data_IF_338680240231
#
_entry.id   IF_338680240231
#
_cell.length_a   1.000
_cell.length_b   1.000
_cell.length_c   1.000
_cell.angle_alpha   90.00
_cell.angle_beta   90.00
_cell.angle_gamma   90.00
#
_symmetry.space_group_name_H-M   'P 1'
#
loop_
_entity.id
_entity.type
_entity.pdbx_description
1 polymer ?
#
# COMPACT_ATOMS: atom_id res chain seq x y z
N UNK A 1 16.67 -3.36 -1.56
CA UNK A 1 15.13 -2.50 -2.37
C UNK A 1 15.60 -1.04 -1.56
N UNK A 2 15.31 0.09 -2.27
CA UNK A 2 15.23 1.56 -2.04
C UNK A 2 14.34 1.53 -0.75
N UNK A 3 14.43 2.40 0.37
CA UNK A 3 13.51 3.36 0.93
C UNK A 3 13.49 4.77 1.01
N UNK A 4 12.45 5.40 1.91
CA UNK A 4 11.58 5.93 2.26
C UNK A 4 11.37 6.43 3.46
N UNK A 5 11.90 8.04 4.26
CA UNK A 5 11.26 7.91 5.21
C UNK A 5 10.06 8.31 5.54
N UNK A 6 9.19 7.81 6.73
CA UNK A 6 8.09 8.13 7.04
C UNK A 6 8.14 9.17 7.74
N UNK A 7 7.33 10.66 7.33
CA UNK A 7 7.98 12.07 7.81
C UNK A 7 7.73 12.10 9.32
N UNK A 8 6.63 11.68 9.87
CA UNK A 8 6.34 11.85 11.45
C UNK A 8 7.34 11.22 12.12
N UNK A 9 8.07 10.29 11.70
CA UNK A 9 9.01 9.41 12.58
C UNK A 9 10.23 9.25 12.18
N UNK A 10 10.94 9.73 10.46
CA UNK A 10 11.95 9.38 9.89
C UNK A 10 12.71 7.92 10.20
N UNK A 11 11.63 7.02 10.39
CA UNK A 11 12.04 5.16 10.41
C UNK A 11 11.92 5.28 8.31
N UNK A 12 12.55 4.26 8.27
CA UNK A 12 13.00 4.12 6.30
C UNK A 12 11.53 3.24 6.45
N UNK A 13 10.75 3.18 5.28
CA UNK A 13 10.21 2.25 4.89
C UNK A 13 10.30 1.54 3.42
N UNK A 14 10.63 0.36 2.95
CA UNK A 14 10.90 -0.10 1.71
C UNK A 14 9.42 0.60 1.15
N UNK A 15 10.13 1.12 -0.29
CA UNK A 15 9.22 1.78 -0.93
C UNK A 15 8.46 0.68 -2.19
N UNK A 16 8.16 -0.58 -2.00
CA UNK A 16 7.51 -1.47 -2.64
C UNK A 16 6.59 -2.52 -1.37
N UNK A 17 5.86 -2.41 -1.10
CA UNK A 17 4.95 -3.29 -0.29
C UNK A 17 3.71 -4.43 -1.01
N UNK A 18 2.68 -5.28 0.23
CA UNK A 18 2.14 -6.11 -0.68
C UNK A 18 1.00 -5.56 -0.05
N UNK A 19 -0.15 -5.20 -1.23
CA UNK A 19 -1.85 -5.50 -0.60
C UNK A 19 -2.25 -7.06 -0.58
N UNK A 20 -3.15 -7.57 0.31
CA UNK A 20 -3.50 -8.39 0.22
C UNK A 20 -4.74 -8.91 -0.12
N UNK A 21 -5.80 -7.57 -1.20
CA UNK A 21 -6.93 -7.87 -1.25
C UNK A 21 -7.31 -9.05 -2.77
N UNK A 22 -7.76 -9.75 -2.50
CA UNK A 22 -8.49 -10.84 -3.31
C UNK A 22 -6.93 -12.32 -2.97
N UNK A 23 -5.72 -11.38 -3.31
CA UNK A 23 -4.95 -12.28 -3.35
C UNK A 23 -4.58 -13.14 -2.20
N UNK A 24 -5.07 -12.66 -0.78
CA UNK A 24 -5.37 -13.30 0.09
C UNK A 24 -6.36 -13.83 0.82
N UNK A 25 -7.54 -13.60 0.00
CA UNK A 25 -9.04 -14.08 0.57
C UNK A 25 -9.36 -15.42 0.01
N UNK A 26 -8.34 -16.52 0.50
CA UNK A 26 -8.24 -17.39 0.27
C UNK A 26 -8.29 -18.98 1.68
N UNK A 27 -9.27 -19.95 1.65
CA UNK A 27 -9.29 -20.86 2.29
C UNK A 27 -7.73 -21.63 2.76
N UNK A 28 -7.15 -21.94 3.75
CA UNK A 28 -6.51 -23.32 3.78
C UNK A 28 -7.03 -24.53 3.01
N UNK A 29 -6.21 -25.19 2.51
CA UNK A 29 -6.80 -26.09 1.13
C UNK A 29 -6.92 -25.56 -0.48
N UNK A 30 -6.95 -24.46 -0.59
CA UNK A 30 -7.32 -24.25 -1.95
C UNK A 30 -6.24 -23.78 -2.68
N UNK A 31 -5.70 -24.24 -3.83
CA UNK A 31 -4.36 -24.69 -4.42
C UNK A 31 -3.80 -23.17 -4.36
N UNK A 32 -4.63 -21.69 -4.88
CA UNK A 32 -3.89 -20.80 -4.57
C UNK A 32 -3.32 -20.08 -3.53
N UNK A 33 -3.58 -20.66 -1.98
CA UNK A 33 -3.45 -20.74 -0.64
C UNK A 33 -1.52 -21.28 -0.59
N UNK A 34 -1.18 -22.39 -1.35
CA UNK A 34 -0.20 -22.66 -1.66
C UNK A 34 0.98 -22.11 -1.93
N UNK A 35 0.46 -21.07 -2.80
CA UNK A 35 1.71 -20.13 -3.19
C UNK A 35 1.83 -18.78 -2.71
N UNK A 36 0.90 -18.47 -1.31
CA UNK A 36 0.98 -17.14 -0.41
C UNK A 36 2.45 -17.30 0.17
N UNK A 37 3.07 -18.25 0.91
CA UNK A 37 4.18 -18.38 1.84
C UNK A 37 5.59 -17.88 0.31
N UNK A 38 5.49 -17.92 -0.50
CA UNK A 38 6.38 -17.95 -1.56
C UNK A 38 6.43 -16.47 -2.06
N UNK A 39 5.01 -15.72 -1.86
CA UNK A 39 5.03 -14.64 -2.18
C UNK A 39 5.66 -13.45 -1.05
N UNK A 40 5.16 -13.98 0.37
CA UNK A 40 6.06 -13.61 1.14
C UNK A 40 7.42 -13.27 0.83
N UNK A 41 7.82 -14.81 0.75
CA UNK A 41 9.65 -14.71 0.42
C UNK A 41 10.15 -13.88 -0.60
N UNK A 42 9.52 -14.13 -1.40
CA UNK A 42 9.44 -12.70 -2.49
C UNK A 42 9.88 -11.38 -2.26
N UNK A 43 8.41 -11.00 -1.43
CA UNK A 43 8.62 -9.57 -0.78
C UNK A 43 10.36 -9.58 0.04
N UNK A 44 10.25 -9.93 0.85
CA UNK A 44 11.09 -10.50 2.21
C UNK A 44 12.34 -10.56 1.95
N UNK A 45 12.62 -11.29 1.11
CA UNK A 45 13.90 -11.18 0.21
C UNK A 45 14.52 -10.03 -0.92
N UNK A 46 13.45 -9.73 -1.26
CA UNK A 46 13.78 -8.13 -1.82
C UNK A 46 13.71 -6.67 -0.96
N UNK A 47 13.72 -7.17 0.50
CA UNK A 47 13.80 -6.01 1.82
C UNK A 47 12.24 -5.85 1.75
N UNK A 48 11.16 -6.17 1.15
CA UNK A 48 9.87 -5.53 1.51
C UNK A 48 9.29 -5.97 2.57
N UNK A 49 8.68 -5.01 3.40
CA UNK A 49 8.20 -5.02 4.14
C UNK A 49 7.24 -4.59 4.56
N UNK A 50 6.37 -3.88 4.27
CA UNK A 50 5.11 -3.53 4.17
C UNK A 50 4.08 -4.57 3.84
N UNK A 51 3.07 -5.32 4.62
CA UNK A 51 1.50 -5.93 4.24
C UNK A 51 0.77 -5.29 4.57
N UNK A 52 -0.31 -4.77 3.66
CA UNK A 52 -1.59 -4.18 3.49
C UNK A 52 -2.84 -5.03 3.48
N UNK A 53 -3.87 -4.81 4.78
CA UNK A 53 -4.76 -5.77 4.86
C UNK A 53 -5.92 -4.65 5.24
N UNK A 54 -7.03 -5.29 5.86
CA UNK A 54 -8.66 -5.12 5.84
C UNK A 54 -9.18 -6.19 5.96
N UNK A 55 -10.23 -5.91 7.29
CA UNK A 55 -11.17 -6.53 7.76
C UNK A 55 -12.30 -7.11 6.41
N UNK A 56 -12.45 -5.52 5.36
CA UNK A 56 -13.35 -5.84 3.80
C UNK A 56 -12.74 -6.72 3.00
N UNK A 57 -11.38 -7.69 3.66
CA UNK A 57 -11.45 -8.35 2.48
C UNK A 57 -10.84 -9.90 2.75
N UNK A 58 -12.30 -10.19 3.33
CA UNK A 58 -12.65 -11.57 3.44
C UNK A 58 -11.83 -12.51 4.36
N UNK A 59 -11.13 -13.49 4.30
CA UNK A 59 -9.95 -13.96 4.86
C UNK A 59 -8.74 -13.46 4.90
N UNK A 60 -8.66 -12.16 4.30
CA UNK A 60 -6.86 -11.81 3.88
C UNK A 60 -5.90 -11.73 5.19
N UNK A 61 -6.72 -10.69 6.34
CA UNK A 61 -5.90 -10.71 7.85
C UNK A 61 -5.30 -12.35 8.16
N UNK A 62 -6.74 -13.37 8.61
CA UNK A 62 -6.28 -14.29 8.92
C UNK A 62 -5.32 -14.92 8.39
N UNK A 63 -5.19 -15.17 6.84
CA UNK A 63 -4.32 -15.82 5.68
C UNK A 63 -3.41 -15.19 6.10
N UNK A 64 -2.65 -13.96 5.94
CA UNK A 64 -2.06 -13.11 6.34
C UNK A 64 -1.32 -13.41 7.45
N UNK A 65 -2.23 -13.94 8.67
CA UNK A 65 -1.65 -13.54 10.15
C UNK A 65 -1.45 -15.48 10.45
N UNK A 66 -1.88 -16.23 9.85
CA UNK A 66 -1.26 -17.66 9.78
C UNK A 66 -0.04 -17.72 9.26
N UNK A 67 0.18 -17.19 7.63
CA UNK A 67 0.97 -17.59 7.10
C UNK A 67 2.87 -16.90 7.58
N UNK A 68 2.66 -15.39 8.09
CA UNK A 68 3.46 -15.02 9.11
C UNK A 68 4.00 -15.36 10.46
N UNK A 69 2.86 -16.33 11.19
CA UNK A 69 3.27 -16.98 12.44
C UNK A 69 4.18 -17.99 12.24
N UNK A 70 4.45 -18.63 10.98
CA UNK A 70 5.10 -19.55 10.72
C UNK A 70 6.83 -19.56 10.12
N UNK A 71 6.65 -18.02 9.88
CA UNK A 71 7.41 -17.28 8.58
C UNK A 71 8.66 -17.18 10.40
N UNK A 72 9.47 -17.89 10.07
CA UNK A 72 10.90 -17.72 11.52
C UNK A 72 12.04 -17.52 10.71
N UNK A 73 12.73 -16.45 11.46
CA UNK A 73 12.24 -14.96 12.11
C UNK A 73 11.31 -14.51 11.77
N UNK A 74 10.10 -14.31 12.95
CA UNK A 74 9.00 -13.08 12.43
C UNK A 74 9.39 -12.05 11.82
N UNK A 75 9.33 -12.46 10.53
CA UNK A 75 10.05 -11.52 9.31
C UNK A 75 10.06 -9.76 10.13
N UNK A 76 10.47 -8.95 9.32
CA UNK A 76 10.39 -7.64 9.63
C UNK A 76 8.62 -6.87 9.09
N UNK A 77 8.26 -7.55 8.97
CA UNK A 77 6.78 -7.19 8.66
C UNK A 77 6.59 -6.25 9.46
N UNK A 78 6.27 -5.27 8.61
CA UNK A 78 5.34 -3.72 8.61
C UNK A 78 4.19 -3.90 8.71
N UNK A 79 3.17 -3.92 9.45
CA UNK A 79 1.45 -4.49 9.44
C UNK A 79 0.98 -3.08 9.25
N UNK A 80 0.16 -3.38 7.83
CA UNK A 80 -0.78 -2.04 8.24
C UNK A 80 -2.07 -2.82 7.81
N UNK A 81 -2.95 -2.32 8.06
CA UNK A 81 -4.74 -2.86 8.05
C UNK A 81 -6.01 -1.33 8.58
N UNK A 82 -6.83 -1.55 8.85
CA UNK A 82 -8.19 -1.11 8.49
C UNK A 82 -9.06 -1.14 9.42
N UNK A 83 -9.72 -0.10 10.31
CA UNK A 83 -11.09 -0.25 10.91
C UNK A 83 -11.93 0.53 9.23
N UNK A 84 -13.38 -1.00 9.24
CA UNK A 84 -14.26 -0.51 8.37
C UNK A 84 -15.38 -0.79 9.29
N UNK A 85 -16.35 0.25 9.96
CA UNK A 85 -17.62 -0.11 10.26
C UNK A 85 -17.89 1.08 10.86
N UNK A 86 -19.28 1.06 11.48
CA UNK A 86 -19.64 2.40 12.37
C UNK A 86 -19.73 2.26 13.71
N UNK A 87 -19.63 3.24 14.28
CA UNK A 87 -19.86 3.11 15.79
C UNK A 87 -18.22 2.57 16.81
N UNK A 88 -18.40 3.47 18.12
CA UNK A 88 -17.32 3.81 18.41
C UNK A 88 -16.70 1.89 18.99
N UNK A 89 -17.94 1.11 19.66
CA UNK A 89 -17.64 0.28 20.20
C UNK A 89 -17.05 -1.06 19.69
N UNK A 90 -18.27 -0.82 17.76
CA UNK A 90 -18.53 -2.03 16.92
C UNK A 90 -16.62 -1.90 16.48
N UNK A 91 -16.02 -0.54 15.96
CA UNK A 91 -14.92 -0.15 15.72
C UNK A 91 -13.50 -0.52 16.51
N UNK A 92 -13.75 -1.01 17.77
CA UNK A 92 -13.15 -1.29 18.96
C UNK A 92 -13.04 -2.73 18.44
N UNK A 93 -14.04 -3.68 18.61
CA UNK A 93 -14.25 -4.92 18.66
C UNK A 93 -13.60 -5.34 16.99
N UNK A 94 -14.10 -4.72 15.80
CA UNK A 94 -13.44 -4.80 14.81
C UNK A 94 -12.22 -4.89 14.92
N UNK A 95 -11.47 -3.35 14.90
CA UNK A 95 -9.79 -3.63 15.18
C UNK A 95 -9.02 -4.75 16.53
N UNK A 96 -9.26 -5.20 17.24
CA UNK A 96 -9.31 -6.20 18.17
C UNK A 96 -9.08 -7.60 17.33
N UNK A 97 -10.21 -7.60 17.00
CA UNK A 97 -10.54 -8.75 15.57
C UNK A 97 -9.45 -9.01 14.67
N UNK A 98 -8.91 -8.05 14.23
CA UNK A 98 -7.99 -7.89 13.44
C UNK A 98 -6.78 -7.88 13.85
N UNK A 99 -6.23 -7.55 15.08
CA UNK A 99 -4.76 -8.25 15.75
C UNK A 99 -4.89 -9.76 16.52
N UNK A 100 -6.48 -10.55 16.26
CA UNK A 100 -6.30 -11.53 16.74
C UNK A 100 -6.29 -12.57 15.39
N UNK A 101 -6.41 -11.95 14.65
CA UNK A 101 -6.55 -12.69 12.63
C UNK A 101 -5.23 -12.47 12.40
N UNK A 102 -4.08 -11.58 12.48
CA UNK A 102 -2.81 -11.32 12.13
C UNK A 102 -1.97 -11.77 13.21
N UNK A 103 -2.60 -12.44 14.00
CA UNK A 103 -2.29 -12.45 15.16
C UNK A 103 -0.67 -12.46 15.54
N UNK A 104 -0.54 -11.26 15.69
CA UNK A 104 0.26 -9.91 16.26
C UNK A 104 -0.17 -8.97 17.84
N UNK A 105 0.22 -8.98 18.86
CA UNK A 105 0.29 -7.86 19.49
C UNK A 105 0.36 -6.57 18.95
N UNK A 106 1.17 -6.00 17.85
CA UNK A 106 1.27 -4.66 17.32
C UNK A 106 1.05 -4.66 16.16
N UNK A 107 0.60 -3.36 15.74
CA UNK A 107 -0.08 -3.32 14.10
C UNK A 107 0.52 -2.01 13.76
N UNK A 108 1.49 -1.78 12.96
CA UNK A 108 2.00 -0.61 12.42
C UNK A 108 1.69 0.24 12.06
N UNK A 109 0.73 0.26 11.21
CA UNK A 109 -0.15 1.33 10.51
C UNK A 109 -1.85 0.92 10.53
N UNK A 110 -2.25 1.57 11.52
CA UNK A 110 -4.53 1.59 11.54
C UNK A 110 -4.65 2.16 10.63
N UNK A 111 -5.74 2.33 9.89
CA UNK A 111 -6.01 3.32 9.02
C UNK A 111 -7.84 2.96 8.82
N UNK A 112 -8.44 4.49 8.43
CA UNK A 112 -9.58 4.75 8.50
C UNK A 112 -10.06 4.42 7.13
N UNK A 113 -10.91 3.48 6.64
CA UNK A 113 -11.18 2.69 5.47
C UNK A 113 -12.32 3.17 4.93
N UNK A 114 -11.43 4.08 3.33
CA UNK A 114 -12.92 5.31 2.85
C UNK A 114 -13.44 5.97 3.34
N UNK A 115 -13.02 6.92 4.92
CA UNK A 115 -13.29 7.70 5.53
C UNK A 115 -14.22 7.07 6.69
N UNK A 116 -14.99 6.08 6.38
CA UNK A 116 -15.89 5.48 6.93
C UNK A 116 -15.80 5.98 8.31
N UNK A 117 -16.89 6.68 9.15
CA UNK A 117 -17.12 7.36 10.42
C UNK A 117 -16.05 7.44 10.92
N UNK A 118 -15.58 8.36 10.02
CA UNK A 118 -13.51 9.01 10.49
C UNK A 118 -13.63 9.73 12.36
N UNK A 119 -14.89 10.39 11.94
CA UNK A 119 -15.04 11.53 13.02
C UNK A 119 -15.19 10.63 14.38
N UNK A 120 -15.81 9.63 14.51
CA UNK A 120 -15.97 8.48 15.67
C UNK A 120 -14.60 7.62 15.84
N UNK A 121 -13.67 7.24 14.96
CA UNK A 121 -12.95 6.03 15.33
C UNK A 121 -11.14 6.99 15.31
N UNK A 122 -11.20 8.29 14.92
CA UNK A 122 -10.24 9.09 15.04
C UNK A 122 -9.50 9.45 16.35
N UNK A 123 -10.15 9.83 16.85
CA UNK A 123 -10.11 9.98 18.54
C UNK A 123 -9.88 8.53 19.38
N UNK A 124 -10.44 7.68 19.07
CA UNK A 124 -9.37 6.15 19.23
C UNK A 124 -8.24 5.71 19.18
N UNK A 125 -8.41 5.51 17.68
CA UNK A 125 -6.76 5.63 16.69
C UNK A 125 -5.65 6.33 17.55
N UNK A 126 -5.61 7.76 18.31
CA UNK A 126 -5.33 8.81 18.55
C UNK A 126 -4.49 7.90 19.61
N UNK A 127 -5.90 7.94 20.74
CA UNK A 127 -5.83 7.16 22.20
C UNK A 127 -4.33 5.59 21.92
N UNK A 128 -4.98 5.06 21.28
CA UNK A 128 -4.23 3.65 20.59
C UNK A 128 -2.78 3.74 20.44
N UNK A 129 -2.06 4.58 19.86
CA UNK A 129 -0.88 5.39 19.54
C UNK A 129 -0.92 6.24 20.56
N UNK A 130 -0.75 6.55 21.56
CA UNK A 130 -0.13 6.96 22.54
C UNK A 130 -0.38 6.51 23.54
N UNK A 131 -1.17 4.80 23.95
CA UNK A 131 -0.65 3.88 24.80
C UNK A 131 -0.29 2.80 23.90
N UNK A 132 0.69 3.07 22.69
CA UNK A 132 1.74 2.39 21.91
C UNK A 132 1.12 1.07 21.25
N UNK A 133 -0.27 0.81 21.04
CA UNK A 133 -0.86 -0.46 20.45
C UNK A 133 -0.81 -0.40 19.14
N UNK A 134 -0.63 0.80 18.52
CA UNK A 134 -0.26 1.05 17.15
C UNK A 134 0.56 2.07 16.94
N UNK A 135 1.68 2.10 15.68
CA UNK A 135 2.54 2.82 15.82
C UNK A 135 1.90 3.96 14.80
N UNK A 136 1.32 3.83 14.03
CA UNK A 136 0.89 5.06 13.29
C UNK A 136 -0.71 5.23 12.96
N UNK A 137 -1.07 6.11 12.54
CA UNK A 137 -2.59 6.38 11.82
C UNK A 137 -2.65 7.02 10.53
N UNK A 138 -3.54 6.35 10.06
CA UNK A 138 -3.91 7.10 8.42
C UNK A 138 -5.35 6.68 8.54
N UNK A 139 -5.28 7.49 6.90
CA UNK A 139 -6.97 7.18 6.27
C UNK A 139 -6.68 6.52 4.78
N UNK A 140 -7.47 5.83 4.31
CA UNK A 140 -7.25 5.30 2.89
C UNK A 140 -8.31 6.12 2.04
N UNK A 141 -8.59 6.06 0.76
CA UNK A 141 -9.63 6.53 0.00
C UNK A 141 -9.12 5.53 -1.61
N UNK A 142 -10.20 5.28 -2.31
CA UNK A 142 -9.82 4.94 -3.66
C UNK A 142 -10.27 5.61 -5.17
N UNK A 143 -11.34 6.58 -4.57
CA UNK A 143 -12.00 7.27 -5.49
C UNK A 143 -11.47 8.50 -6.12
N UNK A 144 -11.38 9.23 -6.97
CA UNK A 144 -11.35 10.50 -7.09
C UNK A 144 -12.37 11.63 -7.11
N UNK A 145 -14.09 10.98 -6.67
CA UNK A 145 -14.68 11.31 -5.90
C UNK A 145 -14.66 12.09 -4.36
N UNK A 146 -13.43 11.16 -3.64
CA UNK A 146 -13.06 11.73 -2.42
C UNK A 146 -12.28 12.86 -1.90
N UNK A 147 -11.75 13.03 -3.38
CA UNK A 147 -10.64 13.82 -2.76
C UNK A 147 -10.48 15.50 -1.50
N UNK A 148 -11.84 15.73 -2.41
CA UNK A 148 -11.97 17.14 -1.48
C UNK A 148 -12.25 16.58 -0.43
N UNK A 149 -12.91 15.50 0.49
CA UNK A 149 -12.79 14.93 1.32
C UNK A 149 -11.39 14.60 2.36
N UNK A 150 -11.02 14.26 1.95
CA UNK A 150 -9.44 13.67 1.78
C UNK A 150 -8.67 14.63 1.93
N UNK A 151 -9.10 16.04 1.08
CA UNK A 151 -8.02 16.96 1.57
C UNK A 151 -8.76 18.02 2.41
N UNK A 152 -9.61 18.24 2.83
CA UNK A 152 -10.24 18.61 4.23
C UNK A 152 -9.25 18.13 5.30
N UNK A 153 -9.88 16.50 5.18
CA UNK A 153 -8.96 16.14 6.45
C UNK A 153 -7.88 16.32 6.63
N UNK A 154 -6.86 16.05 5.90
CA UNK A 154 -5.37 16.43 5.23
C UNK A 154 -5.11 17.44 5.92
N UNK A 155 -5.36 18.57 5.81
CA UNK A 155 -5.49 20.08 6.41
C UNK A 155 -5.91 20.37 8.05
N UNK A 156 -6.87 19.47 8.34
CA UNK A 156 -7.67 19.93 9.62
C UNK A 156 -7.02 18.81 10.59
N UNK A 157 -6.66 17.98 9.86
CA UNK A 157 -6.27 16.77 11.03
C UNK A 157 -4.33 15.86 11.11
N UNK A 158 -4.01 15.85 12.04
CA UNK A 158 -2.36 15.89 12.37
C UNK A 158 -2.50 13.76 12.16
N UNK A 159 -2.09 13.71 10.70
CA UNK A 159 -1.81 11.94 10.18
C UNK A 159 -0.68 11.16 9.74
N UNK A 160 -0.23 10.52 9.56
CA UNK A 160 0.96 9.88 9.56
C UNK A 160 0.99 9.33 8.20
N UNK A 161 -0.14 8.81 7.62
CA UNK A 161 -0.58 7.98 6.57
C UNK A 161 -1.75 8.91 5.62
N UNK A 162 -1.65 8.60 4.63
CA UNK A 162 -2.64 8.80 3.34
C UNK A 162 -2.08 7.60 2.54
N UNK A 163 -3.53 6.64 2.25
CA UNK A 163 -3.26 5.84 1.35
C UNK A 163 -4.20 5.93 0.41
N UNK A 164 -4.28 6.02 -0.74
CA UNK A 164 -4.73 6.57 -1.90
C UNK A 164 -5.07 6.10 -3.54
N UNK A 165 -5.71 6.04 -4.26
CA UNK A 165 -5.28 5.60 -5.59
C UNK A 165 -4.65 6.49 -6.45
N UNK A 166 -3.64 5.84 -6.84
CA UNK A 166 -2.46 6.52 -7.79
C UNK A 166 -2.54 5.08 -9.04
N UNK A 167 -2.19 5.50 -10.18
CA UNK A 167 -1.83 4.55 -11.09
C UNK A 167 -1.38 5.64 -12.44
N UNK A 168 -0.67 4.86 -13.47
CA UNK A 168 0.04 6.16 -14.72
C UNK A 168 -1.32 6.54 -15.47
N UNK A 169 -2.56 5.62 -15.50
CA UNK A 169 -3.91 6.34 -16.32
C UNK A 169 -4.66 6.69 -15.13
N UNK A 170 -4.29 6.98 -13.62
CA UNK A 170 -5.55 7.57 -12.79
C UNK A 170 -4.35 8.72 -11.86
N UNK A 171 -4.17 9.65 -12.54
CA UNK A 171 -3.23 10.64 -12.03
C UNK A 171 -4.01 11.94 -11.23
N UNK A 172 -5.63 11.85 -10.78
CA UNK A 172 -5.98 13.26 -10.81
C UNK A 172 -5.15 13.64 -9.24
N UNK A 173 -4.24 12.95 -8.25
CA UNK A 173 -4.29 13.05 -6.99
C UNK A 173 -2.79 13.69 -7.30
N UNK A 174 -2.15 14.06 -8.33
CA UNK A 174 -0.62 14.79 -8.63
C UNK A 174 -1.48 16.35 -8.71
N UNK A 175 -2.36 16.47 -8.26
CA UNK A 175 -2.76 17.99 -8.73
C UNK A 175 -3.08 18.81 -7.16
N UNK A 176 -3.18 18.10 -6.46
CA UNK A 176 -3.66 18.67 -4.72
C UNK A 176 -3.30 17.86 -3.72
N UNK A 177 -3.81 16.35 -3.90
CA UNK A 177 -3.40 15.60 -2.85
C UNK A 177 -1.89 15.21 -2.46
N UNK A 178 -1.51 14.66 -3.55
CA UNK A 178 0.31 14.57 -3.48
C UNK A 178 0.91 15.74 -2.96
N UNK A 179 1.09 16.87 -3.06
CA UNK A 179 1.49 18.44 -3.17
C UNK A 179 1.50 18.19 -1.55
N UNK A 180 -0.02 18.60 -1.19
CA UNK A 180 -0.61 18.87 0.40
C UNK A 180 0.42 17.66 1.25
N UNK A 181 0.22 16.25 0.92
CA UNK A 181 0.79 15.16 1.84
C UNK A 181 2.29 15.57 2.05
N UNK A 182 2.96 16.36 1.00
CA UNK A 182 4.45 16.66 1.71
C UNK A 182 4.79 17.58 2.06
N UNK A 183 3.65 18.45 2.35
CA UNK A 183 3.52 19.72 2.65
C UNK A 183 3.04 19.51 4.22
N UNK A 184 2.74 18.94 4.52
CA UNK A 184 1.85 18.40 5.72
C UNK A 184 2.89 16.91 6.56
N UNK A 185 3.88 16.75 5.91
CA UNK A 185 4.49 16.03 6.47
C UNK A 185 3.62 14.42 6.56
N UNK A 186 2.90 14.02 5.43
CA UNK A 186 2.39 12.96 5.68
C UNK A 186 3.03 11.32 4.67
N UNK A 187 3.20 10.35 5.23
CA UNK A 187 3.26 9.61 4.29
C UNK A 187 2.48 8.94 3.38
N UNK A 188 2.87 8.59 2.07
CA UNK A 188 1.88 8.21 0.80
C UNK A 188 1.80 6.77 0.61
N UNK A 189 1.09 5.67 1.08
CA UNK A 189 0.97 4.61 0.16
C UNK A 189 0.04 4.48 -0.67
N UNK A 190 0.59 4.16 -2.52
CA UNK A 190 -0.28 4.19 -3.35
C UNK A 190 -0.82 2.78 -3.26
N UNK A 191 -2.12 2.77 -3.67
CA UNK A 191 -3.44 1.23 -3.62
C UNK A 191 -3.84 1.95 -5.40
N UNK A 192 -3.84 0.74 -5.67
CA UNK A 192 -4.80 0.21 -7.21
C UNK A 192 -3.46 1.03 -8.21
N UNK A 193 -2.36 0.43 -8.04
CA UNK A 193 -0.92 0.88 -8.96
C UNK A 193 -1.45 0.72 -10.13
N UNK A 194 -2.42 -0.28 -10.47
CA UNK A 194 -2.52 -0.68 -12.03
C UNK A 194 -3.68 -0.62 -12.66
N UNK A 195 -4.45 0.60 -11.96
CA UNK A 195 -6.14 1.08 -11.84
C UNK A 195 -6.83 -0.36 -11.68
N UNK A 196 -6.70 -0.90 -10.96
CA UNK A 196 -7.62 -1.95 -10.75
C UNK A 196 -7.51 -3.39 -11.88
N UNK A 197 -6.46 -3.33 -12.22
CA UNK A 197 -5.89 -4.21 -12.84
C UNK A 197 -6.27 -3.54 -14.90
N UNK A 198 -6.59 -2.76 -15.08
CA UNK A 198 -7.18 -2.35 -16.72
C UNK A 198 -5.85 -2.06 -16.89
N UNK A 199 -4.87 -0.58 -16.36
CA UNK A 199 -3.77 -0.20 -17.16
C UNK A 199 -2.93 -1.58 -17.31
N UNK A 200 -2.99 -2.87 -17.08
CA UNK A 200 -1.78 -4.04 -17.25
C UNK A 200 -2.66 -4.62 -18.74
N UNK A 201 -3.82 -4.71 -18.90
CA UNK A 201 -4.97 -4.66 -19.81
C UNK A 201 -4.30 -4.52 -21.28
N UNK A 202 -4.76 -2.84 -20.92
CA UNK A 202 -4.35 -2.00 -22.19
C UNK A 202 -2.88 -1.82 -22.63
N UNK A 203 -1.82 -2.26 -21.72
CA UNK A 203 -0.37 -2.55 -22.01
C UNK A 203 -0.13 -3.46 -22.42
N UNK A 204 -0.97 -4.62 -22.45
CA UNK A 204 -0.73 -6.24 -22.77
C UNK A 204 -0.15 -6.06 -24.68
N UNK A 205 1.42 -6.52 -25.10
CA UNK A 205 1.88 -6.84 -26.31
C UNK A 205 2.90 -5.41 -26.57
N UNK A 206 2.13 -4.10 -26.04
CA UNK A 206 2.96 -3.05 -26.32
C UNK A 206 4.49 -3.38 -26.00
N UNK A 207 4.92 -2.66 -26.78
CA UNK A 207 6.64 -2.71 -26.52
C UNK A 207 7.32 -1.57 -25.73
N UNK A 208 7.94 -2.00 -24.63
CA UNK A 208 8.53 -0.97 -23.46
C UNK A 208 9.30 0.05 -24.29
N UNK A 209 9.63 1.41 -23.78
CA UNK A 209 10.10 2.17 -24.19
C UNK A 209 11.36 1.77 -24.35
N UNK A 210 12.20 2.33 -25.33
CA UNK A 210 13.29 2.19 -25.58
C UNK A 210 14.87 2.44 -24.40
N UNK A 211 14.36 3.31 -23.70
CA UNK A 211 15.14 3.78 -22.28
C UNK A 211 14.86 3.09 -21.44
N UNK A 212 14.18 2.05 -21.33
CA UNK A 212 13.83 1.03 -19.96
C UNK A 212 15.08 0.63 -18.80
N UNK A 213 16.45 0.35 -19.98
CA UNK A 213 17.00 -0.12 -19.66
C UNK A 213 18.31 0.74 -18.56
N UNK A 214 17.88 2.07 -19.02
CA UNK A 214 18.64 3.21 -18.48
C UNK A 214 17.73 3.28 -16.69
N UNK A 215 16.56 2.76 -16.32
CA UNK A 215 15.91 2.58 -14.98
C UNK A 215 15.86 1.16 -14.52
N UNK A 216 16.91 0.32 -15.11
CA UNK A 216 16.74 -1.23 -14.90
C UNK A 216 15.46 -2.13 -14.81
N UNK A 217 14.22 -1.62 -15.77
CA UNK A 217 13.30 -2.14 -15.71
C UNK A 217 12.57 -3.02 -16.86
N UNK A 218 12.28 -3.90 -16.95
CA UNK A 218 11.83 -5.18 -18.11
C UNK A 218 10.51 -5.52 -18.11
N UNK A 219 9.65 -4.92 -17.54
CA UNK A 219 8.46 -5.40 -17.73
C UNK A 219 7.46 -4.22 -17.52
N UNK A 220 6.04 -4.10 -17.88
CA UNK A 220 5.27 -3.13 -17.87
C UNK A 220 4.73 -2.67 -15.96
N UNK A 221 4.13 -4.11 -15.46
CA UNK A 221 4.54 -4.00 -14.14
C UNK A 221 5.15 -2.89 -13.28
N UNK A 222 6.50 -3.08 -13.69
CA UNK A 222 7.94 -2.44 -12.75
C UNK A 222 8.02 -1.34 -13.27
N UNK A 223 7.21 -1.02 -14.95
CA UNK A 223 7.67 0.53 -15.31
C UNK A 223 6.29 1.47 -14.77
N UNK A 224 5.07 0.31 -14.52
CA UNK A 224 4.20 1.43 -13.62
C UNK A 224 4.11 1.87 -12.33
N UNK A 225 4.71 0.92 -11.66
CA UNK A 225 5.16 0.98 -10.34
C UNK A 225 6.22 2.18 -10.29
N UNK A 226 7.60 1.95 -10.32
CA UNK A 226 8.22 2.91 -11.22
C UNK A 226 7.80 4.54 -11.01
N UNK A 227 7.13 4.50 -12.24
CA UNK A 227 6.29 6.17 -12.40
C UNK A 227 5.72 6.66 -10.85
N UNK A 228 4.81 5.76 -10.30
CA UNK A 228 4.32 6.28 -8.72
C UNK A 228 5.35 6.56 -8.25
N UNK A 229 6.20 5.45 -7.86
CA UNK A 229 7.66 5.73 -7.30
C UNK A 229 8.69 7.02 -7.14
N UNK A 230 8.65 7.04 -8.73
CA UNK A 230 9.15 8.84 -9.04
C UNK A 230 8.77 9.98 -8.75
N UNK A 231 7.55 10.00 -8.21
CA UNK A 231 7.03 10.93 -7.62
C UNK A 231 7.04 11.43 -6.44
N UNK A 232 7.96 11.96 -5.88
CA UNK A 232 8.83 12.70 -4.48
C UNK A 232 7.72 12.52 -3.42
N UNK A 233 6.69 12.39 -3.42
CA UNK A 233 5.55 12.64 -2.55
C UNK A 233 4.71 11.00 -2.04
N UNK A 234 5.70 10.41 -3.27
CA UNK A 234 4.92 8.57 -2.81
C UNK A 234 6.09 8.00 -1.72
N UNK A 235 5.39 7.45 -0.99
CA UNK A 235 6.42 7.00 0.22
C UNK A 235 6.44 5.34 -0.17
N UNK A 236 5.36 4.56 -0.41
CA UNK A 236 5.45 3.34 -0.32
C UNK A 236 4.23 2.59 -1.61
N UNK A 237 4.24 1.83 -2.61
CA UNK A 237 3.43 1.13 -3.36
C UNK A 237 3.03 -0.20 -2.80
N UNK A 238 2.01 -0.59 -2.82
CA UNK A 238 1.23 -1.78 -2.65
C UNK A 238 0.82 -2.59 -3.50
N UNK A 239 1.27 -3.04 -4.89
CA UNK A 239 0.30 -3.77 -5.80
C UNK A 239 0.27 -5.21 -4.97
N UNK A 240 -1.23 -5.59 -5.27
CA UNK A 240 -1.99 -6.94 -4.98
C UNK A 240 -1.16 -8.13 -6.03
N UNK A 241 -1.39 -9.10 -5.08
CA UNK A 241 -1.22 -10.62 -5.97
C UNK A 241 -0.75 -11.93 -4.61
N UNK A 242 -1.42 -12.55 -4.96
CA UNK A 242 -1.15 -14.36 -4.46
C UNK A 242 -0.32 -14.79 -5.43
N UNK A 243 0.45 -14.18 -6.62
CA UNK A 243 1.46 -15.30 -7.42
C UNK A 243 2.86 -14.68 -7.22
N UNK A 244 3.90 -15.18 -6.73
CA UNK A 244 5.30 -15.10 -6.27
C UNK A 244 5.94 -14.69 -7.34
N UNK A 245 5.63 -14.97 -8.63
CA UNK A 245 6.45 -14.35 -9.96
C UNK A 245 6.17 -13.21 -10.44
N UNK A 246 4.55 -12.79 -10.10
CA UNK A 246 4.44 -11.50 -9.98
C UNK A 246 4.85 -10.38 -8.49
N UNK A 247 4.69 -10.88 -7.45
CA UNK A 247 5.46 -10.83 -6.50
C UNK A 247 7.29 -10.14 -6.49
N UNK A 248 7.67 -11.33 -7.37
CA UNK A 248 9.12 -11.17 -7.91
C UNK A 248 9.44 -9.68 -8.84
N UNK A 249 8.55 -10.10 -9.74
CA UNK A 249 8.41 -8.70 -10.65
C UNK A 249 8.16 -7.34 -10.24
N UNK A 250 7.46 -7.14 -9.30
CA UNK A 250 7.09 -6.08 -8.66
C UNK A 250 7.76 -5.64 -7.87
N UNK A 251 8.32 -6.58 -6.95
CA UNK A 251 9.46 -5.78 -5.97
C UNK A 251 10.67 -5.38 -6.74
N UNK A 252 10.83 -5.76 -8.22
CA UNK A 252 11.91 -5.29 -9.04
C UNK A 252 11.92 -3.49 -8.77
N UNK A 253 11.08 -3.16 -9.13
CA UNK A 253 10.22 -2.00 -9.11
C UNK A 253 11.21 -0.86 -8.00
N UNK A 254 11.78 -1.24 -6.88
CA UNK A 254 12.30 -0.55 -6.00
C UNK A 254 13.55 -1.12 -5.93
N UNK A 255 14.36 -1.33 -7.25
CA UNK A 255 15.31 -1.28 -7.29
C UNK A 255 15.98 -0.16 -8.71
N UNK A 256 17.39 -0.45 -8.73
CA UNK A 256 18.15 0.89 -10.23
C UNK A 256 17.55 2.45 -9.70
N UNK A 257 18.03 3.28 -10.53
CA UNK A 257 17.10 4.68 -10.82
C UNK A 257 15.52 4.90 -11.14
N UNK A 258 15.12 6.29 -10.67
CA UNK A 258 13.98 6.40 -10.71
C UNK A 258 13.74 7.13 -11.88
N UNK A 259 12.59 7.38 -12.55
CA UNK A 259 12.19 7.94 -14.11
C UNK A 259 12.87 9.53 -13.37
N UNK A 260 13.22 10.09 -14.61
CA UNK A 260 13.06 11.69 -14.65
C UNK A 260 12.12 12.20 -15.34
N UNK A 261 11.44 13.38 -14.70
CA UNK A 261 10.67 14.18 -15.66
C UNK A 261 10.21 14.04 -17.29
N UNK A 262 11.28 14.25 -17.30
CA UNK A 262 10.98 13.59 -18.93
C UNK A 262 10.74 12.78 -19.32
N UNK A 263 11.29 11.56 -18.63
CA UNK A 263 10.76 9.45 -19.07
C UNK A 263 9.33 9.72 -18.47
N UNK A 264 8.83 10.62 -17.36
CA UNK A 264 7.48 10.33 -17.17
C UNK A 264 6.62 10.82 -18.03
N UNK A 265 6.85 11.92 -18.35
CA UNK A 265 6.00 12.73 -19.44
C UNK A 265 5.64 11.98 -21.09
N UNK A 266 6.95 11.37 -21.36
CA UNK A 266 6.95 10.32 -22.29
C UNK A 266 5.75 9.03 -21.98
N UNK A 267 5.74 8.83 -20.89
CA UNK A 267 4.97 6.87 -20.61
C UNK A 267 3.43 7.96 -20.17
N UNK A 268 3.43 8.92 -19.96
CA UNK A 268 2.27 9.97 -19.80
C UNK A 268 1.48 9.64 -21.39
N UNK A 269 2.09 10.76 -22.23
CA UNK A 269 2.00 10.66 -23.65
C UNK A 269 1.50 9.52 -24.26
N UNK A 270 2.20 8.43 -24.03
CA UNK A 270 2.11 6.96 -24.60
C UNK A 270 0.72 6.05 -24.11
N UNK A 271 -0.27 6.55 -23.69
CA UNK A 271 -1.39 6.51 -23.14
C UNK A 271 -2.41 7.64 -23.41
N UNK A 272 -1.98 8.46 -24.12
CA UNK A 272 -3.11 9.31 -24.75
C UNK A 272 -3.64 10.01 -23.39
#
# INVERSE_FOLDING_TARGET
MQTRAIPSSAESLPIVGLGTYRGFDVAPGDPAYRQLPAVLDELFKKGGTLIDSSPMYGRAEQTAGELLSIHEPRSPAFLATKVWTRGREEGIAQMEQSFSLLRTEHIDLMQIHNLLDWQTHLPTLREWKARGRIRYIGITHYTPSAYEEVEALLKAEQLDFLQINYALDDRGVEKRILPLCRERGVAVICNRPFGGGGLLARLKGKPLPGWVSDVQVNSWPQLALKFLLSHSAVTCVIPGTGNPRYMADNAKAGFGPMLTDAQRHQLIALLG
#
